data_IF_703809804964
#
_entry.id   IF_703809804964
#
_cell.length_a   1.000
_cell.length_b   1.000
_cell.length_c   1.000
_cell.angle_alpha   90.00
_cell.angle_beta   90.00
_cell.angle_gamma   90.00
#
_symmetry.space_group_name_H-M   'P 1'
#
loop_
_entity.id
_entity.type
_entity.pdbx_description
1 polymer ?
#
# COMPACT_ATOMS: atom_id res chain seq x y z
N UNK A 1 12.93 5.04 3.79
CA UNK A 1 12.75 3.94 5.17
C UNK A 1 12.94 2.76 4.17
N UNK A 2 13.69 1.63 4.86
CA UNK A 2 13.56 0.21 4.09
C UNK A 2 11.74 0.07 2.86
N UNK A 3 12.61 -0.47 1.80
CA UNK A 3 11.03 -0.41 0.80
C UNK A 3 10.04 -1.29 1.39
N UNK A 4 10.58 -2.68 1.97
CA UNK A 4 9.62 -3.44 1.88
C UNK A 4 9.07 -3.39 3.48
N UNK A 5 9.25 -2.82 3.85
CA UNK A 5 8.82 -2.20 5.46
C UNK A 5 7.71 -1.14 4.88
N UNK A 6 7.65 -0.52 3.84
CA UNK A 6 6.54 0.43 3.96
C UNK A 6 5.21 -0.36 3.04
N UNK A 7 5.96 -1.24 2.43
CA UNK A 7 5.16 -2.32 1.39
C UNK A 7 4.13 -3.14 2.59
N UNK A 8 5.14 -4.03 3.62
CA UNK A 8 4.73 -4.78 4.58
C UNK A 8 3.55 -3.72 5.61
N UNK A 9 3.56 -2.20 6.06
CA UNK A 9 2.60 -1.66 6.45
C UNK A 9 1.52 -1.56 5.59
N UNK A 10 1.63 -1.31 4.31
CA UNK A 10 0.43 -0.39 3.69
C UNK A 10 -0.74 -2.25 3.26
N UNK A 11 -0.23 -3.11 2.63
CA UNK A 11 -0.16 -4.32 2.14
C UNK A 11 -0.57 -5.29 2.72
N UNK A 12 0.24 -5.40 4.00
CA UNK A 12 0.59 -6.93 5.44
C UNK A 12 0.86 -7.64 4.52
N UNK A 13 1.41 -9.02 5.02
CA UNK A 13 2.45 -10.06 4.61
C UNK A 13 1.41 -11.05 5.39
N UNK A 14 2.00 -12.79 4.75
CA UNK A 14 1.75 -13.62 4.60
C UNK A 14 3.02 -14.29 5.75
N UNK A 15 2.50 -15.21 6.16
CA UNK A 15 3.78 -15.68 7.05
C UNK A 15 4.36 -16.40 5.88
N UNK A 16 6.00 -16.22 6.30
CA UNK A 16 6.97 -16.97 5.08
C UNK A 16 7.38 -15.75 4.18
N UNK A 17 6.47 -15.14 3.57
CA UNK A 17 6.58 -13.67 2.56
C UNK A 17 8.28 -13.41 2.45
N UNK A 18 9.07 -13.17 3.79
CA UNK A 18 10.07 -12.82 4.22
C UNK A 18 10.81 -13.16 5.57
N UNK A 19 12.30 -13.46 5.53
CA UNK A 19 12.68 -14.25 6.50
C UNK A 19 11.97 -14.02 7.75
N UNK A 20 11.68 -12.91 8.37
CA UNK A 20 10.92 -11.84 9.57
C UNK A 20 9.38 -11.76 9.09
N UNK A 21 8.82 -12.89 8.35
CA UNK A 21 7.45 -12.99 8.97
C UNK A 21 6.90 -13.92 9.55
N UNK A 22 6.77 -14.21 10.46
CA UNK A 22 6.61 -14.82 11.58
C UNK A 22 5.01 -15.18 11.40
N UNK A 23 4.51 -14.49 11.13
CA UNK A 23 2.74 -14.56 11.08
C UNK A 23 2.20 -13.65 10.07
N UNK A 24 0.93 -14.19 9.97
CA UNK A 24 0.35 -13.39 8.90
C UNK A 24 -0.26 -11.75 9.38
N UNK A 25 0.19 -10.98 8.83
CA UNK A 25 -0.38 -9.65 8.89
C UNK A 25 -1.07 -8.58 8.22
N UNK A 26 -2.38 -8.04 8.56
CA UNK A 26 -3.21 -7.20 7.81
C UNK A 26 -2.61 -6.30 7.58
N UNK A 27 -2.47 -5.47 6.24
CA UNK A 27 -2.31 -4.31 5.96
C UNK A 27 -3.25 -3.24 5.92
N UNK A 28 -2.41 -2.09 6.12
CA UNK A 28 -3.37 -0.43 6.87
C UNK A 28 -4.55 -0.91 5.50
N UNK A 29 -4.79 -0.84 4.58
CA UNK A 29 -5.72 -1.01 3.49
C UNK A 29 -6.81 -1.97 3.56
N UNK A 30 -6.36 -3.05 4.04
CA UNK A 30 -7.17 -3.89 4.86
C UNK A 30 -8.12 -3.49 6.57
N UNK A 31 -7.13 -2.90 7.13
CA UNK A 31 -7.57 -2.28 8.40
C UNK A 31 -8.47 -1.12 8.42
N UNK A 32 -8.15 -0.03 7.45
CA UNK A 32 -9.47 1.13 6.94
C UNK A 32 -10.66 0.21 5.69
N UNK A 33 -10.64 -0.87 5.83
CA UNK A 33 -12.12 -1.22 4.82
C UNK A 33 -13.37 -0.64 5.37
N UNK A 34 -13.54 0.29 4.34
CA UNK A 34 -14.74 1.00 4.77
C UNK A 34 -14.68 2.11 5.59
N UNK A 35 -13.39 2.53 6.14
CA UNK A 35 -13.30 3.81 6.94
C UNK A 35 -11.97 4.50 5.68
N UNK A 36 -11.50 5.31 6.44
CA UNK A 36 -9.90 6.44 5.57
C UNK A 36 -8.61 6.11 5.83
N UNK A 37 -8.39 5.99 5.17
CA UNK A 37 -6.81 5.78 5.14
C UNK A 37 -6.16 7.13 4.27
N UNK A 38 -5.56 7.74 5.67
CA UNK A 38 -4.29 9.28 4.98
C UNK A 38 -3.18 8.84 4.85
N UNK A 39 -2.51 8.86 3.63
CA UNK A 39 -1.45 9.00 3.44
C UNK A 39 -0.39 10.49 2.91
N UNK A 40 0.18 10.06 4.70
CA UNK A 40 1.15 11.76 4.07
C UNK A 40 2.58 11.36 3.54
N UNK A 41 2.71 12.42 2.50
CA UNK A 41 4.29 12.46 1.60
C UNK A 41 4.13 11.02 0.70
N UNK A 42 3.30 10.80 0.15
CA UNK A 42 3.09 10.32 -1.01
C UNK A 42 3.80 10.00 -2.26
N UNK A 43 4.19 11.14 -2.52
CA UNK A 43 5.61 11.59 -3.10
C UNK A 43 7.05 10.91 -3.11
N UNK A 44 7.17 10.52 -1.67
CA UNK A 44 8.08 9.88 -1.59
C UNK A 44 8.17 8.20 -1.73
N UNK A 45 7.17 7.67 -1.75
CA UNK A 45 6.69 6.30 -2.17
C UNK A 45 7.78 5.68 -3.38
N UNK A 46 8.68 4.57 -3.28
CA UNK A 46 9.27 3.91 -4.20
C UNK A 46 8.19 4.35 -5.75
N UNK A 47 8.77 4.23 -6.43
CA UNK A 47 8.03 3.73 -8.09
C UNK A 47 7.25 2.74 -7.78
N UNK A 48 7.39 1.50 -7.53
CA UNK A 48 7.15 0.35 -7.19
C UNK A 48 5.90 -0.01 -6.47
N UNK A 49 6.03 1.17 -5.44
CA UNK A 49 4.93 1.19 -4.77
C UNK A 49 3.93 1.97 -5.34
N UNK A 50 4.34 2.85 -5.81
CA UNK A 50 3.19 4.22 -6.58
C UNK A 50 2.81 2.97 -7.53
N UNK A 51 2.97 2.26 -8.71
CA UNK A 51 2.65 1.43 -9.83
C UNK A 51 1.10 0.33 -8.60
N UNK A 52 2.21 -0.27 -7.41
CA UNK A 52 0.78 -0.52 -6.80
C UNK A 52 -0.47 -0.59 -6.20
N UNK A 53 0.19 1.02 -5.60
CA UNK A 53 -1.01 2.03 -4.69
C UNK A 53 -2.04 2.40 -6.06
N UNK A 54 -1.18 2.59 -7.64
CA UNK A 54 -2.37 2.85 -8.76
C UNK A 54 -3.38 1.30 -8.83
N UNK A 55 -2.86 0.21 -8.83
CA UNK A 55 -3.60 -1.04 -9.33
C UNK A 55 -4.92 -1.18 -8.18
N UNK A 56 -4.56 -0.49 -6.43
CA UNK A 56 -5.60 -0.41 -5.39
C UNK A 56 -6.49 0.52 -5.67
N UNK A 57 -6.44 1.42 -6.55
CA UNK A 57 -7.09 2.82 -6.57
C UNK A 57 -8.22 2.59 -7.93
N UNK A 58 -7.57 1.95 -8.94
CA UNK A 58 -8.11 1.36 -10.11
C UNK A 58 -9.36 -0.06 -9.99
N UNK A 59 -8.80 -1.00 -8.85
CA UNK A 59 -9.25 -2.45 -9.34
C UNK A 59 -10.38 -2.66 -7.98
N UNK A 60 -9.52 -1.74 -6.62
CA UNK A 60 -9.90 -1.81 -5.24
C UNK A 60 -9.88 -3.23 -4.64
N UNK A 61 -8.45 -3.97 -5.14
CA UNK A 61 -8.18 -4.72 -4.24
C UNK A 61 -6.85 -4.81 -3.99
N UNK A 62 -5.98 -5.38 -2.75
CA UNK A 62 -4.91 -5.67 -2.64
C UNK A 62 -4.66 -7.19 -2.90
N UNK A 63 -3.28 -7.37 -2.91
CA UNK A 63 -2.56 -8.80 -2.55
C UNK A 63 -1.42 -8.34 -1.09
N UNK A 64 -1.30 -9.05 -0.50
CA UNK A 64 -0.92 -9.40 0.71
C UNK A 64 0.88 -9.92 0.06
N UNK A 65 2.23 -9.26 0.77
CA UNK A 65 3.42 -9.70 0.56
C UNK A 65 3.32 -11.42 0.50
N UNK A 66 3.53 -11.48 -0.66
CA UNK A 66 3.94 -13.59 -0.54
C UNK A 66 2.72 -14.14 -1.01
N UNK A 67 1.43 -13.37 -0.84
CA UNK A 67 -0.03 -13.97 -0.81
C UNK A 67 -0.49 -13.66 -2.58
N UNK A 68 -1.22 -14.63 -2.89
CA UNK A 68 -1.99 -14.48 -4.07
C UNK A 68 -3.91 -14.24 -4.07
N UNK A 69 -4.24 -14.06 -3.22
CA UNK A 69 -5.41 -13.94 -2.46
C UNK A 69 -5.38 -12.64 -2.86
N UNK A 70 -6.88 -12.37 -3.61
CA UNK A 70 -7.43 -10.82 -4.08
C UNK A 70 -8.47 -10.59 -2.33
N UNK A 71 -7.73 -9.47 -1.93
CA UNK A 71 -8.71 -8.72 -0.95
C UNK A 71 -9.00 -7.52 -1.14
N UNK A 72 -10.81 -7.45 -1.56
CA UNK A 72 -11.30 -6.43 -1.87
C UNK A 72 -11.01 -5.41 -0.42
N UNK A 73 -10.34 -4.19 -1.16
CA UNK A 73 -10.77 -3.36 -0.34
C UNK A 73 -11.53 -1.70 -0.48
N UNK A 74 -12.27 -1.26 0.33
CA UNK A 74 -13.54 -0.25 -0.48
C UNK A 74 -12.95 0.89 0.68
N UNK A 75 -11.44 0.96 1.19
CA UNK A 75 -10.72 2.42 1.61
C UNK A 75 -10.92 3.51 1.16
N UNK A 76 -11.47 4.76 1.66
CA UNK A 76 -11.96 6.18 0.93
C UNK A 76 -10.12 6.59 1.19
N UNK A 77 -9.34 7.08 0.00
CA UNK A 77 -7.87 7.38 0.15
C UNK A 77 -8.08 8.87 0.40
N UNK A 78 -7.19 9.22 1.33
CA UNK A 78 -6.41 11.11 1.44
C UNK A 78 -5.16 10.93 1.19
N UNK A 79 -4.64 11.63 0.07
CA UNK A 79 -3.11 11.61 -0.11
C UNK A 79 -2.91 13.20 0.56
N UNK A 80 -1.74 13.50 0.79
CA UNK A 80 -0.81 14.96 1.18
C UNK A 80 0.75 14.27 0.81
N UNK A 81 1.24 15.35 -0.17
CA UNK A 81 2.33 15.37 -0.27
C UNK A 81 3.28 17.13 -0.24
N UNK A 82 4.25 17.11 -0.06
CA UNK A 82 5.00 18.63 0.05
C UNK A 82 5.89 18.81 -0.85
N UNK A 83 5.82 17.82 -2.37
CA UNK A 83 6.34 18.11 -3.67
C UNK A 83 4.83 18.56 -4.76
N UNK A 84 5.52 19.11 -5.52
CA UNK A 84 4.88 19.69 -6.82
C UNK A 84 4.25 18.77 -7.43
N UNK A 85 3.74 17.86 -7.80
CA UNK A 85 3.05 17.12 -8.58
C UNK A 85 2.76 17.37 -10.15
N UNK A 86 2.48 18.44 -10.27
CA UNK A 86 2.43 19.74 -11.44
C UNK A 86 3.18 18.58 -12.44
N UNK A 87 4.44 19.07 -11.77
CA UNK A 87 6.38 19.55 -12.59
C UNK A 87 6.88 17.69 -12.84
N UNK A 88 5.57 16.60 -12.44
CA UNK A 88 5.99 15.07 -13.40
C UNK A 88 5.37 14.80 -13.71
N UNK A 89 4.74 15.60 -14.46
CA UNK A 89 2.99 15.44 -15.88
C UNK A 89 3.68 16.16 -16.70
N UNK A 90 4.79 15.38 -17.48
CA UNK A 90 5.14 16.19 -18.57
C UNK A 90 4.86 15.52 -19.88
#
# INVERSE_FOLDING_TARGET
MPKNLIEAELFGYQKGAFTDAKIDKKGLFELAEGETLFLDEVGLLPLELQAKFLTVLENRVIYRLGGVEEIPTNARIIAATNESLEGWIA
#
